data_IF_223528869650
#
_entry.id   IF_223528869650
#
_cell.length_a   1.000
_cell.length_b   1.000
_cell.length_c   1.000
_cell.angle_alpha   90.00
_cell.angle_beta   90.00
_cell.angle_gamma   90.00
#
_symmetry.space_group_name_H-M   'P 1'
#
loop_
_entity.id
_entity.type
_entity.pdbx_description
1 polymer ?
#
# COMPACT_ATOMS: atom_id res chain seq x y z
N UNK A 1 12.38 -3.06 -1.44
CA UNK A 1 12.38 -2.46 -2.22
C UNK A 1 11.02 -2.57 -3.02
N UNK A 2 10.88 -1.17 -3.56
CA UNK A 2 9.86 -0.60 -4.46
C UNK A 2 9.58 -1.68 -5.60
N UNK A 3 8.32 -2.12 -6.18
CA UNK A 3 8.06 -2.56 -7.48
C UNK A 3 7.17 -2.00 -8.51
N UNK A 4 7.20 -2.27 -9.56
CA UNK A 4 6.70 -1.52 -10.62
C UNK A 4 4.70 -1.88 -10.24
N UNK A 5 3.92 -0.75 -9.96
CA UNK A 5 2.57 -0.69 -9.36
C UNK A 5 1.91 -2.07 -10.35
N UNK A 6 2.44 -2.04 -11.74
CA UNK A 6 1.45 -3.11 -12.44
C UNK A 6 1.36 -4.31 -12.05
N UNK A 7 2.49 -4.54 -11.30
CA UNK A 7 2.24 -6.40 -10.84
C UNK A 7 1.87 -6.27 -9.40
N UNK A 8 1.08 -5.36 -9.00
CA UNK A 8 0.93 -5.41 -6.99
C UNK A 8 -0.22 -6.26 -6.97
N UNK A 9 -0.32 -7.56 -6.22
CA UNK A 9 -1.07 -8.32 -5.93
C UNK A 9 -2.70 -7.70 -5.32
N UNK A 10 -3.59 -8.63 -4.90
CA UNK A 10 -4.81 -7.88 -4.76
C UNK A 10 -4.50 -8.60 -3.25
N UNK A 11 -4.17 -9.54 -2.72
CA UNK A 11 -4.89 -10.37 -1.56
C UNK A 11 -3.27 -10.26 -0.16
N UNK A 12 -3.27 -9.18 -0.41
CA UNK A 12 -2.42 -8.73 1.03
C UNK A 12 -2.45 -7.06 0.76
N UNK A 13 -1.91 -6.88 2.25
CA UNK A 13 -1.49 -5.52 2.50
C UNK A 13 -0.06 -4.81 1.70
N UNK A 14 -0.71 -3.48 0.95
CA UNK A 14 0.91 -3.06 0.81
C UNK A 14 0.88 -1.54 1.08
N UNK A 15 1.96 -1.43 1.16
CA UNK A 15 2.74 0.13 1.27
C UNK A 15 3.07 0.34 -0.06
N UNK A 16 2.03 1.57 -0.63
CA UNK A 16 1.93 2.35 -1.88
C UNK A 16 2.68 3.65 -2.11
N UNK A 17 3.37 3.60 -3.06
CA UNK A 17 3.81 4.90 -3.51
C UNK A 17 3.75 5.76 -4.24
N UNK A 18 4.00 7.62 -4.81
CA UNK A 18 4.10 8.00 -5.97
C UNK A 18 5.81 7.78 -6.17
N UNK A 19 6.52 7.75 -7.08
CA UNK A 19 7.93 7.76 -7.21
C UNK A 19 8.13 8.92 -8.40
N UNK A 20 8.22 9.65 -8.22
CA UNK A 20 8.76 10.66 -9.13
C UNK A 20 10.14 11.65 -9.01
N UNK A 21 10.07 12.71 -10.31
CA UNK A 21 11.35 13.86 -10.62
C UNK A 21 11.69 14.29 -8.77
N UNK A 22 10.34 14.46 -7.94
CA UNK A 22 10.49 15.30 -6.74
C UNK A 22 10.83 13.99 -5.10
N UNK A 23 10.86 13.07 -5.96
CA UNK A 23 11.48 11.78 -4.80
C UNK A 23 10.25 10.82 -4.54
N UNK A 24 10.26 10.20 -3.23
CA UNK A 24 9.35 9.02 -3.23
C UNK A 24 8.13 9.51 -2.07
N UNK A 25 7.37 9.65 -2.58
CA UNK A 25 5.70 9.94 -1.65
C UNK A 25 4.89 8.58 -1.25
N UNK A 26 5.49 7.60 0.07
CA UNK A 26 4.88 6.63 0.01
C UNK A 26 3.75 7.13 1.07
N UNK A 27 2.53 6.14 0.89
CA UNK A 27 1.14 6.53 1.86
C UNK A 27 1.59 5.89 3.43
N UNK A 28 0.96 6.66 4.32
CA UNK A 28 1.64 5.88 6.05
C UNK A 28 0.61 5.27 6.20
N UNK A 29 -0.24 4.35 5.77
CA UNK A 29 -1.35 3.36 5.83
C UNK A 29 -1.01 2.46 4.75
N UNK A 30 -1.52 1.19 5.10
CA UNK A 30 -1.55 0.01 4.19
C UNK A 30 -2.53 -0.17 3.71
N UNK A 31 -2.63 -0.69 2.14
CA UNK A 31 -3.80 -0.73 1.39
C UNK A 31 -3.78 -1.87 0.75
N UNK A 32 -5.12 -2.17 -0.13
CA UNK A 32 -4.80 -3.22 -0.67
C UNK A 32 -5.92 -2.90 -1.97
N UNK A 33 -5.17 -3.66 -3.04
CA UNK A 33 -5.81 -3.45 -4.34
C UNK A 33 -6.92 -4.17 -4.35
N UNK A 34 -8.14 -3.76 -4.92
CA UNK A 34 -9.23 -4.01 -5.75
C UNK A 34 -9.74 -3.86 -6.79
N UNK A 35 -10.72 -4.44 -7.75
CA UNK A 35 -11.05 -4.19 -8.93
C UNK A 35 -11.50 -2.34 -8.87
N UNK A 36 -10.64 -2.06 -10.07
CA UNK A 36 -10.65 -0.62 -10.40
C UNK A 36 -10.38 0.49 -9.59
N UNK A 37 -9.45 0.03 -8.69
CA UNK A 37 -8.49 0.34 -7.66
C UNK A 37 -7.60 0.18 -6.36
N UNK A 38 -7.79 1.07 -5.35
CA UNK A 38 -7.24 0.48 -3.90
C UNK A 38 -7.93 1.08 -2.61
N UNK A 39 -7.85 0.42 -1.96
CA UNK A 39 -8.53 1.02 -0.72
C UNK A 39 -8.02 0.84 0.94
N UNK A 40 -7.99 1.58 1.47
CA UNK A 40 -7.53 1.82 2.74
C UNK A 40 -7.45 0.58 3.39
N UNK A 41 -6.52 -0.60 3.87
CA UNK A 41 -6.85 -1.47 4.13
C UNK A 41 -7.28 -1.84 6.02
N UNK A 42 -7.17 -0.20 6.67
CA UNK A 42 -8.06 0.03 7.97
C UNK A 42 -8.96 0.21 7.88
N UNK A 43 -9.79 1.16 6.81
CA UNK A 43 -10.90 1.91 7.16
C UNK A 43 -11.58 0.95 6.03
N UNK A 44 -11.06 0.48 5.47
CA UNK A 44 -11.83 -0.65 4.16
C UNK A 44 -12.53 0.84 3.18
N UNK A 45 -12.29 1.44 3.54
CA UNK A 45 -13.10 2.79 2.37
C UNK A 45 -11.98 2.82 1.06
N UNK A 46 -12.90 2.95 0.32
CA UNK A 46 -12.05 3.20 -0.98
C UNK A 46 -11.27 4.45 -1.08
N UNK A 47 -10.08 4.47 -1.77
CA UNK A 47 -9.19 5.57 -1.95
C UNK A 47 -8.86 5.79 -3.77
N UNK A 48 -8.61 7.25 -3.57
CA UNK A 48 -8.68 7.80 -5.09
C UNK A 48 -7.16 8.06 -5.32
N UNK A 49 -6.32 7.33 -5.51
CA UNK A 49 -5.21 7.17 -5.99
C UNK A 49 -4.47 6.75 -6.91
N UNK A 50 -3.22 7.27 -7.18
CA UNK A 50 -2.36 6.77 -8.58
C UNK A 50 -1.05 6.49 -8.10
N UNK A 51 -0.80 5.36 -7.10
CA UNK A 51 0.35 4.88 -6.79
C UNK A 51 1.14 4.09 -8.28
N UNK A 52 2.64 4.72 -8.36
CA UNK A 52 3.59 4.33 -9.31
C UNK A 52 4.19 2.83 -9.29
N UNK A 53 4.27 2.90 -7.88
CA UNK A 53 5.04 1.86 -7.16
C UNK A 53 4.38 0.93 -5.56
N UNK A 54 4.98 0.16 -5.66
CA UNK A 54 4.43 -0.81 -4.37
C UNK A 54 5.26 -1.91 -3.54
N UNK A 55 5.22 -2.09 -2.26
CA UNK A 55 6.03 -3.31 -1.80
C UNK A 55 5.59 -3.47 -0.47
N UNK A 56 5.95 -4.84 0.03
CA UNK A 56 5.07 -5.48 0.89
C UNK A 56 5.07 -4.66 2.35
N UNK A 57 3.84 -4.56 3.03
CA UNK A 57 3.55 -3.33 4.48
C UNK A 57 4.37 -3.99 5.05
N UNK A 58 5.19 -3.44 6.10
CA UNK A 58 6.06 -3.78 6.85
C UNK A 58 5.82 -4.68 7.51
N UNK A 59 4.69 -4.54 8.35
CA UNK A 59 4.42 -4.17 9.58
C UNK A 59 2.71 -5.41 9.26
N UNK A 60 2.17 -6.33 9.91
CA UNK A 60 1.58 -7.04 9.30
C UNK A 60 0.13 -6.38 10.73
N UNK A 61 -0.55 -6.12 10.41
CA UNK A 61 -2.06 -5.09 10.68
C UNK A 61 -2.21 -6.42 11.84
N UNK A 62 -2.12 -5.80 13.16
CA UNK A 62 -2.58 -6.51 14.22
C UNK A 62 -2.05 -6.99 14.89
N UNK A 63 -0.12 -6.94 14.89
CA UNK A 63 0.48 -7.78 15.68
C UNK A 63 1.31 -6.96 16.00
N UNK A 64 2.57 -6.52 15.80
CA UNK A 64 2.79 -5.77 16.39
C UNK A 64 2.67 -5.30 17.46
N UNK A 65 2.37 -5.44 18.25
CA UNK A 65 2.25 -5.20 18.15
C UNK A 65 2.49 -5.69 19.38
N UNK A 66 1.87 -6.13 19.52
CA UNK A 66 2.52 -6.89 20.23
C UNK A 66 3.44 -6.65 20.65
N UNK A 67 3.76 -6.88 20.83
CA UNK A 67 4.74 -6.95 21.34
C UNK A 67 4.57 -6.85 22.30
N UNK A 68 4.72 -6.78 22.50
CA UNK A 68 4.78 -6.75 22.92
C UNK A 68 4.73 -6.48 23.70
#
# INVERSE_FOLDING_TARGET
>A
MWRSISNAPSDRELELAVIDKDGTHSLVFPCVRVVGGWKNARTMERIDIHPTHWREWPHPTGRQQDID
#
